data_IF_691193889743
#
_entry.id   IF_691193889743
#
_cell.length_a   1.000
_cell.length_b   1.000
_cell.length_c   1.000
_cell.angle_alpha   90.00
_cell.angle_beta   90.00
_cell.angle_gamma   90.00
#
_symmetry.space_group_name_H-M   'P 1'
#
loop_
_entity.id
_entity.type
_entity.pdbx_description
1 polymer ?
#
# COMPACT_ATOMS: atom_id res chain seq x y z
N UNK A 1 -5.49 15.11 -17.01
CA UNK A 1 -5.56 14.47 -15.92
C UNK A 1 -4.55 13.07 -15.99
N UNK A 2 -3.57 12.47 -15.70
CA UNK A 2 -3.01 11.42 -16.21
C UNK A 2 -3.80 10.33 -16.10
N UNK A 3 -3.89 9.48 -17.18
CA UNK A 3 -4.58 8.39 -16.51
C UNK A 3 -3.08 7.44 -15.87
N UNK A 4 -2.78 6.36 -14.73
CA UNK A 4 -2.55 6.00 -13.92
C UNK A 4 -2.41 4.03 -14.55
N UNK A 5 -1.61 3.79 -15.00
CA UNK A 5 -1.57 2.08 -14.86
C UNK A 5 -0.39 1.47 -14.47
N UNK A 6 -0.63 -0.22 -14.45
CA UNK A 6 0.46 -0.93 -14.23
C UNK A 6 1.67 -0.92 -14.70
N UNK A 7 3.01 -0.44 -13.76
CA UNK A 7 4.23 -0.76 -14.49
C UNK A 7 4.62 1.28 -14.61
N UNK A 8 3.66 2.06 -13.95
CA UNK A 8 3.80 3.35 -13.71
C UNK A 8 4.93 3.66 -12.76
N UNK A 9 5.66 4.62 -12.77
CA UNK A 9 6.55 4.95 -11.31
C UNK A 9 5.74 6.51 -11.66
N UNK A 10 5.36 6.38 -10.12
CA UNK A 10 4.58 8.02 -9.62
C UNK A 10 5.31 8.83 -8.81
N UNK A 11 5.56 10.11 -8.85
CA UNK A 11 5.85 11.01 -7.93
C UNK A 11 4.61 11.91 -6.93
N UNK A 12 4.21 11.68 -6.31
CA UNK A 12 3.09 12.19 -5.29
C UNK A 12 4.05 13.69 -4.61
N UNK A 13 3.53 14.84 -4.95
CA UNK A 13 3.98 15.48 -3.77
C UNK A 13 2.96 15.99 -2.75
N UNK A 14 3.45 15.13 -1.33
CA UNK A 14 3.23 15.97 -0.36
C UNK A 14 3.89 17.41 0.28
N UNK A 15 3.26 17.19 1.63
CA UNK A 15 3.46 19.08 2.15
C UNK A 15 5.11 19.14 2.73
N UNK A 16 5.51 17.85 2.80
CA UNK A 16 7.14 17.81 3.56
C UNK A 16 7.97 16.85 2.24
N UNK A 17 7.55 17.17 1.46
CA UNK A 17 8.58 16.25 0.07
C UNK A 17 7.53 15.42 -0.83
N UNK A 18 8.56 14.89 -2.08
CA UNK A 18 8.24 13.83 -2.89
C UNK A 18 7.94 12.43 -2.46
N UNK A 19 7.08 11.48 -2.55
CA UNK A 19 7.05 10.19 -2.28
C UNK A 19 6.93 9.50 -3.23
N UNK A 20 7.56 8.43 -3.80
CA UNK A 20 7.42 8.05 -4.88
C UNK A 20 6.76 6.64 -5.01
N UNK A 21 6.05 5.79 -5.91
CA UNK A 21 4.96 4.90 -5.84
C UNK A 21 5.36 4.10 -7.34
N UNK A 22 5.75 2.62 -7.42
CA UNK A 22 5.56 1.83 -8.55
C UNK A 22 3.91 1.30 -8.30
N UNK A 23 3.43 1.37 -9.42
CA UNK A 23 2.03 0.75 -9.67
C UNK A 23 2.30 -0.31 -10.26
N UNK A 24 1.60 -1.56 -9.17
CA UNK A 24 1.39 -2.93 -9.57
C UNK A 24 0.60 -3.26 -10.38
N UNK A 25 -0.41 -2.90 -9.79
CA UNK A 25 -1.66 -3.37 -10.77
C UNK A 25 -2.44 -2.23 -11.42
N UNK A 26 -3.49 -2.68 -11.67
CA UNK A 26 -4.59 -1.46 -12.57
C UNK A 26 -5.14 -1.60 -10.84
N UNK A 27 -6.25 -0.18 -11.11
CA UNK A 27 -7.29 0.17 -10.13
C UNK A 27 -8.21 -1.38 -9.93
N UNK A 28 -8.23 -1.76 -8.56
CA UNK A 28 -8.99 -2.79 -8.33
C UNK A 28 -10.52 -2.42 -7.13
N UNK A 29 -11.14 -2.99 -7.32
CA UNK A 29 -12.39 -2.97 -6.90
C UNK A 29 -12.68 -2.24 -5.04
N UNK A 30 -11.77 -2.11 -4.81
CA UNK A 30 -11.83 -1.38 -3.23
C UNK A 30 -11.10 0.10 -3.45
N UNK A 31 -10.77 0.58 -4.83
CA UNK A 31 -10.80 1.91 -5.04
C UNK A 31 -9.50 2.45 -5.10
N UNK A 32 -8.57 1.32 -4.69
CA UNK A 32 -7.09 1.67 -5.01
C UNK A 32 -6.48 1.32 -6.05
N UNK A 33 -5.02 1.35 -6.28
CA UNK A 33 -4.00 0.81 -7.21
C UNK A 33 -3.20 -0.13 -5.90
N UNK A 34 -3.00 -1.58 -6.61
CA UNK A 34 -2.14 -1.75 -5.77
C UNK A 34 -0.71 -1.53 -6.28
N UNK A 35 0.07 -1.09 -5.09
CA UNK A 35 1.64 -0.07 -4.83
C UNK A 35 2.18 -0.69 -3.94
N UNK A 36 3.55 -0.50 -4.52
CA UNK A 36 5.09 -0.07 -4.12
C UNK A 36 5.23 1.34 -3.34
N UNK A 37 5.22 1.76 -1.99
CA UNK A 37 5.41 3.13 -1.66
C UNK A 37 6.92 3.14 -1.13
N UNK A 38 8.01 4.10 -1.87
CA UNK A 38 9.14 4.41 -1.43
C UNK A 38 9.05 5.16 -0.34
N UNK A 39 10.30 4.93 0.41
CA UNK A 39 10.48 5.63 1.85
C UNK A 39 11.61 7.00 0.91
N UNK A 40 11.77 7.96 1.45
CA UNK A 40 12.64 8.95 0.63
C UNK A 40 14.09 9.32 1.31
N UNK A 41 14.60 8.29 1.73
CA UNK A 41 15.89 8.13 2.06
C UNK A 41 16.38 6.74 1.33
N UNK A 42 17.73 7.53 1.06
CA UNK A 42 18.64 5.69 0.52
C UNK A 42 18.92 4.59 1.78
N UNK A 43 19.48 4.21 0.44
CA UNK A 43 19.09 2.38 0.89
C UNK A 43 19.40 1.69 2.42
N UNK A 44 18.74 1.69 3.22
CA UNK A 44 19.00 0.26 4.40
C UNK A 44 17.99 -0.59 4.17
N UNK A 45 17.68 -1.73 4.07
CA UNK A 45 17.25 -3.40 4.14
C UNK A 45 15.56 -2.97 4.37
N UNK A 46 14.96 -3.11 2.69
CA UNK A 46 13.52 -2.88 3.54
C UNK A 46 13.02 -1.20 2.73
N UNK A 47 13.10 -1.02 1.97
CA UNK A 47 12.73 0.43 1.13
C UNK A 47 11.34 1.04 1.23
N UNK A 48 10.53 1.09 1.99
CA UNK A 48 9.17 0.84 1.52
C UNK A 48 8.40 -0.08 1.56
N UNK A 49 7.14 -0.26 1.38
CA UNK A 49 6.26 -1.03 1.36
C UNK A 49 4.83 -1.22 1.21
N UNK A 50 4.26 -2.24 0.43
CA UNK A 50 3.10 -2.23 -0.31
C UNK A 50 1.64 -2.10 0.50
N UNK A 51 0.56 -1.42 -0.14
CA UNK A 51 -0.66 -1.04 -0.28
C UNK A 51 -1.29 -0.68 -1.29
N UNK A 52 -2.64 -0.73 -0.62
CA UNK A 52 -3.82 -0.11 -1.99
C UNK A 52 -3.51 1.30 -1.68
N UNK A 53 -3.49 2.27 -2.52
CA UNK A 53 -3.83 3.76 -2.75
C UNK A 53 -4.45 4.17 -3.65
N UNK A 54 -5.18 5.00 -3.24
CA UNK A 54 -6.25 5.46 -3.70
C UNK A 54 -5.34 7.15 -4.35
N UNK A 55 -5.24 7.54 -5.79
CA UNK A 55 -4.46 8.63 -6.07
C UNK A 55 -5.75 9.75 -6.44
N UNK A 56 -7.25 9.71 -6.70
CA UNK A 56 -8.41 10.20 -7.05
C UNK A 56 -7.72 11.86 -6.32
N UNK A 57 -7.94 12.21 -5.23
CA UNK A 57 -7.70 13.53 -4.74
C UNK A 57 -6.01 13.92 -5.26
N UNK A 58 -4.93 13.98 -5.16
CA UNK A 58 -3.99 14.41 -5.82
C UNK A 58 -3.88 13.99 -7.14
N UNK A 59 -4.63 13.43 -8.16
CA UNK A 59 -4.41 13.64 -9.41
C UNK A 59 -5.77 15.04 -9.59
N UNK A 60 -6.70 15.06 -8.96
CA UNK A 60 -7.68 16.24 -9.16
C UNK A 60 -6.78 17.70 -8.96
N UNK A 61 -6.06 17.34 -7.70
CA UNK A 61 -5.10 18.51 -8.10
C UNK A 61 -3.77 18.51 -8.37
N UNK A 62 -3.48 17.97 -9.55
CA UNK A 62 -2.07 18.08 -10.53
C UNK A 62 -0.88 18.11 -9.30
N UNK A 63 -1.05 17.17 -8.16
CA UNK A 63 0.17 16.87 -7.36
C UNK A 63 0.90 15.24 -7.68
N UNK A 64 0.29 14.75 -9.02
CA UNK A 64 0.92 13.28 -9.41
C UNK A 64 1.34 13.63 -10.80
N UNK A 65 2.92 13.31 -10.74
CA UNK A 65 3.43 13.39 -11.90
C UNK A 65 4.16 11.93 -12.24
N UNK A 66 4.31 11.33 -13.46
CA UNK A 66 4.62 10.34 -13.43
C UNK A 66 6.30 10.43 -13.92
N UNK A 67 7.13 9.89 -13.45
CA UNK A 67 8.56 9.33 -13.76
C UNK A 67 8.86 8.75 -14.55
N UNK A 68 8.37 7.25 -15.17
CA UNK A 68 8.48 6.52 -15.91
C UNK A 68 7.12 5.38 -16.33
N UNK A 69 6.98 4.93 -17.32
CA UNK A 69 6.26 3.76 -17.59
C UNK A 69 6.59 2.88 -18.28
N UNK A 70 5.73 1.60 -18.40
CA UNK A 70 5.97 0.48 -18.46
C UNK A 70 7.49 -0.49 -18.12
N UNK A 71 7.52 -0.11 -16.46
CA UNK A 71 8.61 -0.91 -15.57
C UNK A 71 8.11 -2.32 -15.58
N UNK A 72 8.96 -2.89 -14.89
CA UNK A 72 8.66 -4.36 -14.45
C UNK A 72 9.43 -3.82 -13.24
N UNK A 73 8.06 -4.37 -12.22
CA UNK A 73 8.53 -4.19 -10.98
C UNK A 73 7.84 -5.70 -10.24
N UNK A 74 7.35 -6.69 -11.05
CA UNK A 74 7.73 -8.33 -10.29
C UNK A 74 8.02 -8.10 -9.08
N UNK A 75 9.95 -8.11 -8.80
CA UNK A 75 10.29 -8.56 -7.70
C UNK A 75 9.68 -7.18 -6.36
N UNK A 76 8.96 -6.43 -7.02
CA UNK A 76 8.27 -5.49 -5.49
C UNK A 76 6.72 -6.10 -5.33
N UNK A 77 6.37 -7.28 -5.90
CA UNK A 77 4.95 -7.70 -5.71
C UNK A 77 4.49 -7.94 -4.43
N UNK A 78 3.78 -7.85 -4.06
CA UNK A 78 2.77 -8.60 -2.44
C UNK A 78 2.58 -9.39 -1.97
N UNK A 79 2.45 -9.80 -0.70
CA UNK A 79 2.70 -11.04 -0.05
C UNK A 79 1.40 -11.71 -0.34
N UNK A 80 1.41 -13.25 -0.17
CA UNK A 80 -0.06 -13.51 -0.61
C UNK A 80 -1.01 -13.47 0.80
N UNK A 81 -0.34 -12.71 1.63
CA UNK A 81 -1.07 -12.29 2.50
C UNK A 81 -1.42 -10.89 2.91
N UNK A 82 -3.04 -10.66 3.77
CA UNK A 82 -3.17 -9.34 3.87
C UNK A 82 -3.78 -9.31 5.50
N UNK A 83 -3.60 -8.10 6.11
CA UNK A 83 -4.25 -8.05 7.21
C UNK A 83 -5.62 -7.07 7.56
N UNK A 84 -6.23 -7.33 8.51
CA UNK A 84 -7.21 -5.89 8.94
C UNK A 84 -6.92 -5.77 10.25
N UNK A 85 -6.29 -4.66 11.20
CA UNK A 85 -6.63 -4.31 12.59
C UNK A 85 -7.82 -4.63 13.05
N UNK A 86 -8.19 -4.86 14.32
CA UNK A 86 -9.31 -4.98 14.80
C UNK A 86 -10.41 -3.82 14.97
N UNK A 87 -11.03 -3.90 14.40
CA UNK A 87 -12.47 -2.18 14.62
C UNK A 87 -13.03 -2.17 15.24
N UNK A 88 -13.31 -0.77 16.33
CA UNK A 88 -13.46 -0.88 17.58
C UNK A 88 -14.61 -1.70 18.16
N UNK A 89 -14.52 -2.48 19.27
CA UNK A 89 -15.49 -3.31 19.76
C UNK A 89 -14.69 -4.81 19.26
N UNK A 90 -13.77 -5.19 18.49
CA UNK A 90 -13.43 -6.26 18.04
C UNK A 90 -11.78 -6.36 18.78
N UNK A 91 -11.34 -7.40 18.90
CA UNK A 91 -10.26 -7.65 19.51
C UNK A 91 -9.63 -8.76 18.69
N UNK A 92 -9.78 -9.00 17.13
CA UNK A 92 -8.66 -10.24 16.88
C UNK A 92 -8.70 -9.35 15.20
N UNK A 93 -7.20 -9.51 14.80
CA UNK A 93 -7.05 -9.47 13.24
C UNK A 93 -7.88 -10.54 12.41
N UNK A 94 -8.23 -9.68 11.84
CA UNK A 94 -8.82 -10.63 10.58
C UNK A 94 -7.30 -10.82 9.30
N UNK A 95 -7.35 -12.09 9.36
CA UNK A 95 -6.25 -12.51 8.17
C UNK A 95 -7.18 -13.24 7.00
N UNK A 96 -6.51 -12.44 5.53
CA UNK A 96 -6.75 -12.94 3.99
C UNK A 96 -5.42 -13.26 3.43
N UNK A 97 -5.90 -14.18 2.73
CA UNK A 97 -5.13 -15.06 1.41
C UNK A 97 -5.93 -13.95 0.23
N UNK A 98 -3.98 -13.43 -0.26
CA UNK A 98 -4.81 -12.64 -1.69
C UNK A 98 -3.63 -13.43 -2.57
N UNK A 99 -4.18 -13.36 -3.96
CA UNK A 99 -3.71 -14.02 -4.95
C UNK A 99 -3.42 -13.72 -6.34
N UNK A 100 -1.94 -14.08 -6.91
CA UNK A 100 -2.46 -13.36 -8.84
C UNK A 100 -3.22 -12.16 -8.96
N UNK A 101 -2.56 -11.47 -8.01
CA UNK A 101 -2.82 -9.82 -7.68
C UNK A 101 -4.71 -9.48 -8.12
N UNK A 102 -5.32 -10.68 -8.35
CA UNK A 102 -6.41 -11.13 -8.56
C UNK A 102 -7.95 -10.73 -7.36
N UNK A 103 -8.55 -9.67 -7.50
CA UNK A 103 -9.14 -9.07 -6.44
C UNK A 103 -10.67 -9.68 -5.63
N UNK A 104 -11.21 -10.99 -7.00
CA UNK A 104 -11.58 -12.41 -6.70
C UNK A 104 -11.31 -13.14 -5.86
N UNK A 105 -9.70 -13.34 -5.66
CA UNK A 105 -8.91 -14.32 -5.55
C UNK A 105 -9.08 -14.15 -3.62
N UNK A 106 -9.20 -12.68 -3.09
CA UNK A 106 -8.96 -12.79 -1.79
C UNK A 106 -10.34 -13.48 -0.98
N UNK A 107 -9.81 -14.15 0.11
CA UNK A 107 -10.43 -15.07 1.09
C UNK A 107 -9.75 -14.61 2.41
N UNK A 108 -11.14 -14.46 3.41
CA UNK A 108 -10.23 -14.49 4.77
C UNK A 108 -10.00 -16.11 5.53
N UNK A 109 -9.39 -16.04 6.01
CA UNK A 109 -8.48 -17.07 6.55
C UNK A 109 -9.07 -17.51 7.85
N UNK A 110 -9.02 -16.34 8.88
CA UNK A 110 -9.12 -16.71 10.08
C UNK A 110 -9.19 -15.54 10.81
N UNK A 111 -9.87 -15.23 12.12
CA UNK A 111 -9.42 -14.25 12.87
C UNK A 111 -9.06 -14.16 14.16
N UNK A 112 -7.95 -13.69 14.70
CA UNK A 112 -6.95 -13.96 15.76
C UNK A 112 -6.43 -12.98 16.09
N UNK A 113 -6.58 -12.96 17.35
CA UNK A 113 -5.99 -12.05 18.61
C UNK A 113 -4.36 -11.80 18.82
N UNK A 114 -3.95 -12.61 18.23
CA UNK A 114 -2.09 -13.23 18.13
C UNK A 114 -1.97 -13.61 16.76
N UNK A 115 -1.76 -12.40 15.62
CA UNK A 115 -1.48 -12.56 14.89
C UNK A 115 0.36 -13.52 15.04
N UNK A 116 0.80 -14.29 13.69
CA UNK A 116 2.20 -14.63 13.59
C UNK A 116 2.87 -12.80 13.36
N UNK A 117 4.53 -13.31 13.34
CA UNK A 117 4.49 -11.77 13.06
C UNK A 117 5.05 -11.41 11.41
N UNK A 118 4.84 -12.70 10.54
CA UNK A 118 4.51 -12.58 9.11
C UNK A 118 3.06 -12.49 9.24
N UNK A 119 1.94 -12.08 9.48
CA UNK A 119 0.65 -12.23 9.55
C UNK A 119 0.94 -10.20 9.68
N UNK A 120 1.65 -10.01 10.62
CA UNK A 120 1.86 -8.53 11.19
C UNK A 120 2.62 -8.10 10.41
N UNK A 121 3.60 -8.24 9.45
CA UNK A 121 4.34 -7.80 8.19
C UNK A 121 3.39 -7.61 6.87
N UNK A 122 2.14 -8.27 6.93
CA UNK A 122 1.63 -8.77 5.93
C UNK A 122 0.51 -7.13 5.75
N UNK A 123 0.49 -6.63 3.91
CA UNK A 123 -0.31 -4.92 4.10
C UNK A 123 -1.42 -5.18 5.00
N UNK A 124 -2.17 -3.86 5.01
CA UNK A 124 -3.27 -3.68 5.13
C UNK A 124 -4.22 -4.17 4.29
N UNK A 125 -5.54 -4.82 4.48
CA UNK A 125 -6.50 -5.09 3.47
C UNK A 125 -7.16 -4.34 3.62
N UNK A 126 -7.01 -2.84 3.58
CA UNK A 126 -7.62 -1.56 3.39
C UNK A 126 -7.04 -0.31 2.39
N UNK A 127 -8.03 0.55 1.92
CA UNK A 127 -7.46 1.44 0.50
C UNK A 127 -6.95 2.24 1.72
N UNK A 128 -5.70 2.95 1.19
CA UNK A 128 -5.23 4.28 2.15
C UNK A 128 -5.05 5.15 1.16
N UNK A 129 -5.62 6.45 1.34
CA UNK A 129 -5.52 7.65 1.06
C UNK A 129 -4.30 7.89 0.32
N UNK A 130 -3.67 8.74 -0.77
CA UNK A 130 -2.25 8.78 -1.50
C UNK A 130 -1.85 9.70 -0.13
N UNK A 131 -2.06 10.87 0.43
CA UNK A 131 -1.66 11.52 1.12
C UNK A 131 -1.32 10.80 2.37
N UNK A 132 -2.02 10.35 3.14
CA UNK A 132 -1.82 9.61 4.41
C UNK A 132 -0.82 7.90 3.80
N UNK A 133 -0.83 8.03 2.76
CA UNK A 133 0.15 6.77 2.42
C UNK A 133 1.98 7.34 2.43
N UNK A 134 1.40 8.84 1.60
CA UNK A 134 2.48 9.82 1.79
C UNK A 134 3.25 9.77 3.11
N UNK A 135 1.84 10.26 4.45
CA UNK A 135 2.68 10.44 5.67
C UNK A 135 3.16 9.62 6.21
N UNK A 136 3.02 8.03 5.80
CA UNK A 136 3.56 6.85 6.34
C UNK A 136 5.00 6.41 5.57
N UNK A 137 5.26 6.81 4.15
CA UNK A 137 6.59 6.72 3.86
C UNK A 137 7.50 7.94 4.14
N UNK A 138 6.89 9.01 4.28
CA UNK A 138 8.05 9.93 5.31
C UNK A 138 8.04 9.81 6.66
N UNK A 139 7.67 9.02 7.17
CA UNK A 139 7.37 8.67 8.73
C UNK A 139 8.97 6.92 8.28
N UNK A 140 8.90 6.87 7.64
CA UNK A 140 9.75 5.74 7.89
C UNK A 140 8.85 4.33 8.12
N UNK A 141 7.25 4.05 8.32
CA UNK A 141 6.59 3.67 8.85
C UNK A 141 6.50 1.92 7.75
N UNK A 142 6.91 1.13 8.65
CA UNK A 142 6.21 -0.45 8.07
C UNK A 142 5.00 -1.07 8.64
N UNK A 143 4.76 -2.23 7.73
CA UNK A 143 3.31 -2.78 7.89
C UNK A 143 3.32 -3.47 9.39
N UNK A 144 4.33 -3.46 9.68
CA UNK A 144 4.26 -4.58 11.37
C UNK A 144 4.28 -3.74 12.36
N UNK A 145 4.48 -2.27 11.84
CA UNK A 145 4.22 -0.93 13.18
C UNK A 145 2.86 -0.58 13.02
N UNK A 146 2.70 -0.78 14.38
CA UNK A 146 0.91 -0.25 15.04
C UNK A 146 0.25 1.11 14.08
N UNK A 147 -0.60 0.90 13.33
CA UNK A 147 -0.92 2.05 12.76
C UNK A 147 -1.55 3.30 13.44
N UNK A 148 -1.45 3.10 14.91
CA UNK A 148 -1.91 4.06 15.56
C UNK A 148 -1.12 4.41 16.87
N UNK A 149 -0.10 5.60 16.78
CA UNK A 149 0.07 6.15 17.79
C UNK A 149 -0.61 7.46 18.16
N UNK A 150 -1.81 7.53 19.55
CA UNK A 150 -2.43 7.74 20.04
C UNK A 150 -2.76 9.84 19.16
#
# INVERSE_FOLDING_TARGET
MIQIRAGDLLSVKADEGNVVFAVLTKKLLFGGNWCYVFHPREPLEDHGFNAFVDFIVPKREGRVTRLSSGNDFSNLGGPELLKQHPTRGEKGYAIYRWSNFSIASVTHIRTTQYPTKEELAAPEYACLPAEFACELALRQWQPQDWLWVV
#
